data_IF_766865474084
#
_entry.id   IF_766865474084
#
_cell.length_a   1.000
_cell.length_b   1.000
_cell.length_c   1.000
_cell.angle_alpha   90.00
_cell.angle_beta   90.00
_cell.angle_gamma   90.00
#
_symmetry.space_group_name_H-M   'P 1'
#
loop_
_entity.id
_entity.type
_entity.pdbx_description
1 polymer ?
#
# COMPACT_ATOMS: atom_id res chain seq x y z
N UNK A 1 -37.37 -36.93 31.69
CA UNK A 1 -36.52 -36.10 32.19
C UNK A 1 -35.37 -35.41 32.04
N UNK A 2 -35.33 -34.30 32.24
CA UNK A 2 -34.56 -33.20 31.59
C UNK A 2 -33.20 -33.20 32.23
N UNK A 3 -32.11 -33.38 31.93
CA UNK A 3 -30.52 -33.39 32.63
C UNK A 3 -29.98 -33.20 31.16
N UNK A 4 -29.18 -31.88 31.08
CA UNK A 4 -28.24 -31.70 29.82
C UNK A 4 -28.02 -30.47 29.21
N UNK A 5 -28.35 -29.41 30.35
CA UNK A 5 -28.07 -28.29 29.59
C UNK A 5 -27.45 -27.11 30.30
N UNK A 6 -26.25 -27.83 31.25
CA UNK A 6 -24.85 -27.08 32.05
C UNK A 6 -24.10 -28.57 31.50
N UNK A 7 -23.19 -27.82 30.84
CA UNK A 7 -21.69 -28.16 30.37
C UNK A 7 -20.87 -27.00 29.70
N UNK A 8 -20.15 -26.43 30.70
CA UNK A 8 -19.26 -25.94 30.15
C UNK A 8 -18.40 -25.30 28.77
N UNK A 9 -18.43 -26.57 28.08
CA UNK A 9 -17.41 -27.49 27.29
C UNK A 9 -18.63 -27.01 26.01
N UNK A 10 -19.56 -26.52 25.49
CA UNK A 10 -20.20 -26.53 24.84
C UNK A 10 -20.14 -25.47 23.98
N UNK A 11 -19.73 -24.80 22.92
CA UNK A 11 -20.08 -23.63 22.33
C UNK A 11 -20.60 -23.14 22.10
N UNK A 12 -21.43 -21.93 22.31
CA UNK A 12 -22.32 -21.63 21.90
C UNK A 12 -22.94 -21.31 20.66
N UNK A 13 -23.60 -22.05 20.44
CA UNK A 13 -24.18 -21.85 18.88
C UNK A 13 -24.04 -20.69 17.91
N UNK A 14 -24.79 -19.51 18.32
CA UNK A 14 -24.72 -18.46 18.02
C UNK A 14 -23.24 -17.60 17.63
N UNK A 15 -22.33 -17.63 18.78
CA UNK A 15 -21.21 -17.54 18.64
C UNK A 15 -20.15 -18.19 17.47
N UNK A 16 -20.34 -19.33 17.56
CA UNK A 16 -19.67 -20.28 16.59
C UNK A 16 -20.24 -19.80 14.98
N UNK A 17 -21.65 -19.65 14.78
CA UNK A 17 -22.52 -19.16 13.79
C UNK A 17 -21.64 -17.67 13.22
N UNK A 18 -21.55 -17.42 14.47
CA UNK A 18 -20.48 -15.21 13.93
C UNK A 18 -19.29 -15.52 13.45
N UNK A 19 -18.52 -16.25 14.53
CA UNK A 19 -17.29 -17.02 13.84
C UNK A 19 -17.06 -17.50 12.79
N UNK A 20 -17.95 -18.12 11.90
CA UNK A 20 -17.82 -18.71 10.83
C UNK A 20 -18.18 -17.52 9.68
N UNK A 21 -18.99 -17.04 10.36
CA UNK A 21 -19.72 -15.95 8.82
C UNK A 21 -18.05 -15.33 9.05
N UNK A 22 -17.62 -14.31 10.37
CA UNK A 22 -16.93 -13.53 10.02
C UNK A 22 -15.41 -14.39 9.40
N UNK A 23 -15.10 -15.42 9.56
CA UNK A 23 -14.10 -16.28 8.95
C UNK A 23 -14.73 -16.55 7.20
N UNK A 24 -15.95 -16.70 6.90
CA UNK A 24 -16.14 -16.71 5.57
C UNK A 24 -16.72 -15.29 4.63
N UNK A 25 -16.76 -13.95 5.26
CA UNK A 25 -16.70 -12.40 4.67
C UNK A 25 -14.64 -12.07 4.99
N UNK A 26 -13.59 -12.92 5.80
CA UNK A 26 -12.44 -12.49 5.54
C UNK A 26 -12.32 -11.38 6.92
N UNK A 27 -13.32 -11.49 8.02
CA UNK A 27 -13.06 -10.77 8.78
C UNK A 27 -12.07 -11.04 10.34
N UNK A 28 -11.36 -10.28 10.62
CA UNK A 28 -10.93 -11.14 12.00
C UNK A 28 -11.21 -10.90 12.98
N UNK A 29 -12.13 -11.77 13.61
CA UNK A 29 -12.74 -11.82 14.63
C UNK A 29 -12.24 -13.03 15.89
N UNK A 30 -12.36 -12.76 17.34
CA UNK A 30 -11.17 -13.72 18.36
C UNK A 30 -12.57 -13.77 19.16
N UNK A 31 -12.84 -14.82 19.30
CA UNK A 31 -14.02 -16.36 20.70
C UNK A 31 -13.89 -15.39 21.70
N UNK A 32 -12.98 -15.44 22.56
CA UNK A 32 -12.44 -15.32 23.50
C UNK A 32 -12.40 -13.81 23.81
N UNK A 33 -12.10 -12.84 22.61
CA UNK A 33 -12.53 -11.44 22.88
C UNK A 33 -14.04 -11.01 22.94
N UNK A 34 -14.71 -11.72 22.22
CA UNK A 34 -16.49 -11.47 21.78
C UNK A 34 -16.87 -11.72 23.47
N UNK A 35 -16.52 -13.45 23.46
CA UNK A 35 -17.17 -13.57 25.03
C UNK A 35 -16.93 -12.91 26.26
N UNK A 36 -15.75 -12.15 25.99
CA UNK A 36 -15.10 -11.43 27.31
C UNK A 36 -15.82 -9.83 27.35
N UNK A 37 -16.47 -9.70 26.10
CA UNK A 37 -16.61 -8.10 26.11
C UNK A 37 -18.08 -7.98 26.20
N UNK A 38 -18.87 -9.00 26.07
CA UNK A 38 -20.87 -8.94 25.62
C UNK A 38 -21.40 -10.67 26.01
N UNK A 39 -20.36 -11.57 26.28
CA UNK A 39 -21.38 -12.59 27.32
C UNK A 39 -21.55 -12.23 28.91
N UNK A 40 -22.57 -12.23 29.55
CA UNK A 40 -23.03 -12.08 30.62
C UNK A 40 -23.03 -13.25 31.59
N UNK A 41 -22.08 -13.34 32.52
CA UNK A 41 -21.24 -14.62 33.04
C UNK A 41 -22.62 -15.43 33.40
N UNK A 42 -22.34 -16.85 32.78
CA UNK A 42 -23.54 -17.72 33.09
C UNK A 42 -24.66 -17.70 32.33
N UNK A 43 -25.03 -16.84 31.60
CA UNK A 43 -25.92 -16.95 30.89
C UNK A 43 -25.59 -17.66 29.11
N UNK A 44 -26.65 -18.23 28.42
CA UNK A 44 -27.12 -18.15 27.17
C UNK A 44 -26.50 -16.93 26.24
N UNK A 45 -25.92 -16.52 25.14
CA UNK A 45 -25.87 -15.66 24.89
C UNK A 45 -27.11 -15.38 23.46
N UNK A 46 -27.79 -13.96 24.38
CA UNK A 46 -28.83 -13.47 23.71
C UNK A 46 -28.51 -12.63 22.41
N UNK A 47 -29.45 -12.60 21.96
CA UNK A 47 -29.90 -12.82 20.26
C UNK A 47 -29.24 -10.73 20.13
N UNK A 48 -29.81 -10.38 21.52
CA UNK A 48 -29.19 -8.78 21.18
C UNK A 48 -27.37 -8.74 21.27
N UNK A 49 -26.93 -9.71 22.35
CA UNK A 49 -25.84 -9.81 22.35
C UNK A 49 -24.71 -10.04 20.86
N UNK A 50 -25.36 -11.05 20.29
CA UNK A 50 -25.02 -11.98 19.02
C UNK A 50 -25.34 -10.50 18.03
N UNK A 51 -26.02 -9.72 17.88
CA UNK A 51 -26.44 -8.43 17.13
C UNK A 51 -25.26 -7.38 17.53
N UNK A 52 -24.74 -7.10 18.85
CA UNK A 52 -23.80 -6.15 18.83
C UNK A 52 -22.69 -6.85 19.37
N UNK A 53 -22.42 -7.84 19.63
CA UNK A 53 -20.75 -8.44 18.86
C UNK A 53 -20.88 -8.34 17.27
N UNK A 54 -22.01 -8.38 16.51
CA UNK A 54 -21.14 -8.50 15.18
C UNK A 54 -21.41 -6.86 14.60
N UNK A 55 -21.78 -6.18 15.20
CA UNK A 55 -21.82 -4.70 15.30
C UNK A 55 -20.05 -4.24 15.43
N UNK A 56 -19.83 -4.96 16.30
CA UNK A 56 -18.43 -4.47 17.02
C UNK A 56 -17.58 -4.93 15.96
N UNK A 57 -17.17 -5.86 15.55
CA UNK A 57 -16.70 -6.73 14.55
C UNK A 57 -16.77 -5.81 13.22
N UNK A 58 -18.04 -5.16 12.69
CA UNK A 58 -17.94 -4.38 11.85
C UNK A 58 -18.67 -4.87 10.58
N UNK A 59 -19.85 -5.68 10.81
CA UNK A 59 -21.46 -5.78 10.33
C UNK A 59 -22.63 -4.84 10.49
N UNK A 60 -23.36 -4.79 9.55
CA UNK A 60 -24.41 -4.63 10.17
C UNK A 60 -25.40 -5.74 9.71
N UNK A 61 -25.92 -5.71 11.23
CA UNK A 61 -26.37 -6.94 11.46
C UNK A 61 -27.77 -6.76 12.09
N UNK A 62 -29.06 -6.98 11.30
CA UNK A 62 -30.62 -6.95 12.40
C UNK A 62 -31.26 -8.50 12.31
N UNK A 63 -31.84 -8.15 13.59
CA UNK A 63 -32.82 -9.87 13.74
C UNK A 63 -34.40 -9.35 12.54
N UNK A 64 -34.73 -10.08 11.79
CA UNK A 64 -35.75 -10.33 11.07
C UNK A 64 -36.64 -11.30 10.93
N UNK A 65 -38.03 -11.48 11.10
CA UNK A 65 -38.96 -12.65 11.03
C UNK A 65 -39.47 -13.25 9.50
N UNK A 66 -38.96 -14.68 9.37
CA UNK A 66 -39.26 -14.95 8.01
C UNK A 66 -39.80 -15.39 7.46
N UNK A 67 -40.45 -15.78 6.69
CA UNK A 67 -41.25 -17.22 6.07
C UNK A 67 -40.49 -18.36 5.16
N UNK A 68 -40.83 -19.49 4.71
CA UNK A 68 -40.23 -19.85 3.46
C UNK A 68 -40.51 -19.30 2.64
N UNK A 69 -41.59 -18.67 1.96
CA UNK A 69 -41.41 -18.22 0.67
C UNK A 69 -40.12 -16.95 0.30
N UNK A 70 -39.75 -16.07 1.39
CA UNK A 70 -39.01 -15.13 1.44
C UNK A 70 -37.36 -15.45 1.37
N UNK A 71 -37.12 -16.69 1.84
CA UNK A 71 -36.18 -17.22 1.90
C UNK A 71 -35.09 -17.08 0.82
N UNK A 72 -35.93 -17.45 -0.83
CA UNK A 72 -35.16 -16.90 -1.82
C UNK A 72 -34.71 -15.61 -2.48
N UNK A 73 -35.53 -14.64 -1.56
CA UNK A 73 -35.20 -13.55 -1.75
C UNK A 73 -34.43 -12.58 -1.00
N UNK A 74 -34.07 -13.20 0.20
CA UNK A 74 -33.21 -12.64 0.95
C UNK A 74 -31.85 -13.16 0.84
N UNK A 75 -30.86 -11.56 1.13
CA UNK A 75 -29.35 -11.84 1.30
C UNK A 75 -28.85 -12.88 1.84
N UNK A 76 -28.29 -14.13 1.10
CA UNK A 76 -27.90 -15.21 2.21
C UNK A 76 -25.98 -14.61 2.02
N UNK A 77 -25.14 -14.90 3.09
CA UNK A 77 -25.52 -16.27 3.90
C UNK A 77 -26.32 -15.33 5.24
N UNK A 78 -26.91 -16.38 6.24
CA UNK A 78 -27.84 -15.57 7.63
C UNK A 78 -27.84 -16.66 8.25
N UNK A 79 -28.08 -16.07 9.84
CA UNK A 79 -28.07 -17.38 10.68
C UNK A 79 -29.12 -17.11 10.92
N UNK A 80 -29.98 -18.25 11.31
CA UNK A 80 -31.47 -18.70 12.40
C UNK A 80 -31.04 -19.56 12.76
N UNK A 81 -32.05 -19.35 14.07
CA UNK A 81 -32.17 -19.81 15.60
C UNK A 81 -33.47 -21.37 15.23
N UNK A 82 -33.12 -22.49 16.06
CA UNK A 82 -33.82 -23.44 15.72
C UNK A 82 -34.69 -23.33 16.93
N UNK A 83 -35.82 -24.04 16.95
CA UNK A 83 -37.07 -24.49 17.99
C UNK A 83 -35.68 -25.03 19.10
N UNK A 84 -35.18 -25.94 18.82
CA UNK A 84 -34.36 -26.58 20.41
C UNK A 84 -33.56 -25.76 20.62
N UNK A 85 -33.43 -24.22 20.47
CA UNK A 85 -32.44 -23.37 21.07
C UNK A 85 -30.83 -22.91 20.31
N UNK A 86 -30.54 -23.75 19.15
CA UNK A 86 -29.34 -24.12 18.13
C UNK A 86 -29.54 -23.21 17.47
N UNK A 87 -28.36 -22.40 17.23
CA UNK A 87 -28.37 -21.53 15.84
C UNK A 87 -27.60 -22.40 14.84
N UNK A 88 -27.70 -22.53 13.53
CA UNK A 88 -27.41 -22.60 12.04
C UNK A 88 -26.82 -21.28 11.38
N UNK A 89 -26.38 -21.45 10.40
CA UNK A 89 -26.03 -20.66 9.19
C UNK A 89 -26.80 -20.84 7.83
N UNK A 90 -27.59 -20.31 7.68
CA UNK A 90 -27.99 -20.95 5.85
C UNK A 90 -27.16 -19.74 4.93
N UNK A 91 -26.80 -21.25 4.49
CA UNK A 91 -25.41 -20.65 3.15
C UNK A 91 -26.61 -20.29 1.86
N UNK A 92 -27.30 -21.07 1.19
CA UNK A 92 -28.01 -20.94 0.18
C UNK A 92 -29.59 -21.85 0.36
N UNK A 93 -30.30 -21.17 -0.18
CA UNK A 93 -31.91 -21.47 -0.41
C UNK A 93 -32.16 -21.80 -1.34
N UNK A 94 -33.52 -22.89 -2.00
CA UNK A 94 -33.12 -22.99 -3.40
C UNK A 94 -34.69 -23.74 -3.48
N UNK A 95 -36.21 -23.56 -4.04
CA UNK A 95 -37.34 -23.87 -4.04
C UNK A 95 -37.62 -25.20 -2.90
N UNK A 96 -36.70 -26.06 -3.10
CA UNK A 96 -37.34 -27.46 -1.97
C UNK A 96 -36.38 -27.71 -0.98
N UNK A 97 -35.23 -27.31 -1.16
CA UNK A 97 -34.17 -27.96 -0.37
C UNK A 97 -33.28 -26.08 0.24
N UNK A 98 -32.89 -26.51 1.58
CA UNK A 98 -32.17 -25.89 1.95
C UNK A 98 -30.32 -25.92 2.28
N UNK A 99 -29.53 -25.40 2.20
CA UNK A 99 -28.22 -25.58 2.71
C UNK A 99 -27.34 -24.62 3.87
N UNK A 100 -27.67 -25.80 4.89
CA UNK A 100 -27.20 -24.71 6.22
C UNK A 100 -25.84 -25.98 6.72
N UNK A 101 -24.88 -24.95 7.38
CA UNK A 101 -24.01 -25.12 7.94
C UNK A 101 -24.29 -24.92 9.52
N UNK A 102 -24.40 -26.32 10.26
CA UNK A 102 -24.20 -26.38 11.91
C UNK A 102 -22.69 -26.47 12.47
N UNK A 103 -22.55 -25.52 13.32
CA UNK A 103 -21.12 -25.33 13.90
C UNK A 103 -20.43 -26.77 14.54
N UNK A 104 -21.71 -27.37 14.65
CA UNK A 104 -21.12 -28.85 15.71
C UNK A 104 -21.00 -29.97 14.34
N UNK A 105 -21.31 -29.51 13.28
CA UNK A 105 -20.86 -30.49 12.10
C UNK A 105 -20.01 -29.38 11.00
N UNK A 106 -18.60 -30.49 10.36
CA UNK A 106 -17.84 -30.08 9.89
C UNK A 106 -17.88 -30.39 8.45
N UNK A 107 -19.22 -30.35 7.82
CA UNK A 107 -19.22 -30.18 6.50
C UNK A 107 -21.29 -29.99 6.42
N UNK A 108 -21.24 -28.81 5.42
CA UNK A 108 -22.01 -28.28 5.31
C UNK A 108 -23.89 -29.55 4.92
N UNK A 109 -24.66 -29.55 5.11
CA UNK A 109 -25.73 -30.05 5.37
C UNK A 109 -26.98 -29.56 4.27
N UNK A 110 -27.62 -30.27 3.33
CA UNK A 110 -29.05 -30.44 2.64
C UNK A 110 -30.04 -31.08 3.14
N UNK A 111 -30.97 -29.70 3.51
CA UNK A 111 -32.20 -30.26 4.79
C UNK A 111 -33.18 -30.02 3.21
N UNK A 112 -34.17 -30.82 2.87
CA UNK A 112 -35.41 -30.59 2.24
C UNK A 112 -35.86 -29.62 3.15
N UNK A 113 -37.14 -29.15 2.54
CA UNK A 113 -38.08 -27.73 3.34
C UNK A 113 -38.82 -28.21 3.78
N UNK A 114 -39.58 -29.54 4.24
CA UNK A 114 -40.49 -30.06 5.29
C UNK A 114 -39.49 -30.34 6.44
N UNK A 115 -38.09 -30.75 6.55
CA UNK A 115 -37.29 -30.95 7.79
C UNK A 115 -37.36 -29.55 8.36
N UNK A 116 -36.46 -28.69 7.51
CA UNK A 116 -36.35 -27.62 7.63
C UNK A 116 -37.42 -27.03 8.06
N UNK A 117 -38.45 -27.25 7.72
CA UNK A 117 -39.58 -25.63 8.17
C UNK A 117 -39.99 -26.13 9.24
N UNK A 118 -40.15 -27.65 9.88
CA UNK A 118 -40.37 -28.27 11.11
C UNK A 118 -39.14 -27.74 12.39
N UNK A 119 -37.82 -27.48 12.16
CA UNK A 119 -36.81 -26.98 12.87
C UNK A 119 -37.25 -25.71 13.26
N UNK A 120 -37.21 -24.64 11.85
CA UNK A 120 -37.15 -23.60 12.00
C UNK A 120 -37.77 -22.74 12.97
N UNK A 121 -37.83 -21.86 13.89
CA UNK A 121 -38.24 -20.64 14.90
C UNK A 121 -38.58 -19.72 13.37
N UNK A 122 -38.76 -19.41 12.44
CA UNK A 122 -39.09 -18.20 11.72
C UNK A 122 -38.40 -17.47 11.81
N UNK A 123 -36.92 -17.12 12.57
CA UNK A 123 -36.26 -15.87 12.96
C UNK A 123 -34.90 -15.73 12.42
N UNK A 124 -35.07 -15.16 11.94
CA UNK A 124 -33.36 -14.97 10.61
C UNK A 124 -32.50 -13.14 11.47
N UNK A 125 -31.26 -13.89 11.62
CA UNK A 125 -30.38 -12.55 11.95
C UNK A 125 -29.21 -12.24 10.32
N UNK A 126 -29.93 -11.53 9.61
CA UNK A 126 -29.02 -11.09 8.32
C UNK A 126 -27.62 -10.03 8.82
N UNK A 127 -26.82 -10.63 8.00
CA UNK A 127 -25.21 -9.90 8.18
C UNK A 127 -25.33 -9.07 6.72
N UNK A 128 -24.76 -7.67 7.15
CA UNK A 128 -24.10 -7.14 5.66
C UNK A 128 -22.71 -6.39 6.38
N UNK A 129 -21.87 -6.51 5.44
CA UNK A 129 -20.25 -6.19 5.71
C UNK A 129 -20.78 -4.61 5.22
N UNK A 130 -19.89 -4.20 6.44
CA UNK A 130 -20.01 -2.55 5.67
C UNK A 130 -18.69 -2.03 4.97
N UNK A 131 -18.93 -1.99 3.50
CA UNK A 131 -17.82 -1.39 2.71
C UNK A 131 -16.58 -0.66 3.47
N UNK A 132 -16.76 0.05 4.32
CA UNK A 132 -15.66 0.47 5.13
C UNK A 132 -14.86 -0.38 5.87
N UNK A 133 -15.22 -1.92 6.12
CA UNK A 133 -14.93 -3.33 6.69
C UNK A 133 -14.39 -4.16 5.89
N UNK A 134 -14.56 -3.99 4.67
CA UNK A 134 -13.29 -4.95 3.73
C UNK A 134 -11.53 -4.68 4.15
N UNK A 135 -11.00 -6.17 4.56
CA UNK A 135 -9.54 -6.01 4.85
C UNK A 135 -9.18 -5.95 3.68
N UNK A 136 -8.64 -4.74 3.11
CA UNK A 136 -8.50 -4.80 1.58
C UNK A 136 -8.34 -3.30 0.95
N UNK A 137 -9.08 -3.03 1.27
CA UNK A 137 -9.50 -1.61 0.25
C UNK A 137 -9.56 -0.14 1.75
N UNK A 138 -8.44 0.01 2.70
CA UNK A 138 -8.10 1.51 3.01
C UNK A 138 -7.66 2.32 1.89
N UNK A 139 -8.50 2.78 1.57
CA UNK A 139 -8.22 4.29 0.78
C UNK A 139 -7.24 5.00 1.38
N UNK A 140 -5.84 5.01 0.67
CA UNK A 140 -4.88 6.10 0.96
C UNK A 140 -5.46 7.17 2.02
N UNK A 141 -5.09 7.40 3.03
CA UNK A 141 -5.76 8.37 3.49
C UNK A 141 -4.27 8.91 4.57
N UNK A 142 -4.04 10.30 4.38
CA UNK A 142 -2.87 11.05 4.57
C UNK A 142 -3.11 12.11 5.98
N UNK A 143 -4.39 11.62 6.62
CA UNK A 143 -5.15 12.35 7.31
C UNK A 143 -3.99 11.96 9.14
N UNK A 144 -3.44 10.86 8.88
CA UNK A 144 -2.55 10.34 9.84
C UNK A 144 -1.42 10.56 10.20
N UNK A 145 -1.03 11.17 8.97
CA UNK A 145 0.79 11.20 8.39
C UNK A 145 0.54 13.01 9.21
N UNK A 146 -0.45 14.07 9.02
CA UNK A 146 -0.09 15.66 9.46
C UNK A 146 0.57 15.31 10.87
N UNK A 147 0.02 15.05 11.67
CA UNK A 147 0.56 14.95 13.00
C UNK A 147 2.35 14.29 12.90
N UNK A 148 2.77 13.67 12.38
CA UNK A 148 4.11 13.15 12.33
C UNK A 148 5.10 14.40 12.18
N UNK A 149 4.75 14.81 10.37
CA UNK A 149 5.38 15.95 9.93
C UNK A 149 5.57 17.48 10.97
N UNK A 150 4.13 17.81 11.45
CA UNK A 150 4.55 18.82 12.30
C UNK A 150 5.08 18.48 13.60
N UNK A 151 5.68 17.33 13.89
CA UNK A 151 6.43 17.17 15.06
C UNK A 151 7.94 17.06 14.87
N UNK A 152 8.16 17.05 13.93
CA UNK A 152 9.82 17.42 13.01
C UNK A 152 10.12 18.86 12.10
N UNK A 153 8.80 19.75 12.23
CA UNK A 153 8.93 20.98 11.37
C UNK A 153 10.08 21.84 11.43
N UNK A 154 10.72 21.58 12.22
CA UNK A 154 12.13 22.34 12.44
C UNK A 154 13.04 21.78 11.49
N UNK A 155 13.48 20.53 11.68
CA UNK A 155 13.99 19.73 10.80
C UNK A 155 14.07 19.52 9.45
N UNK A 156 12.52 19.28 9.05
CA UNK A 156 11.86 19.29 7.90
C UNK A 156 12.28 20.89 7.19
N UNK A 157 12.10 21.79 7.67
CA UNK A 157 12.44 23.18 7.42
C UNK A 157 13.92 23.38 7.08
N UNK A 158 14.47 22.78 7.65
CA UNK A 158 16.59 22.79 7.35
C UNK A 158 16.52 22.63 5.98
N UNK A 159 15.75 20.86 5.94
CA UNK A 159 16.03 20.21 4.85
C UNK A 159 15.01 20.61 3.59
N UNK A 160 14.49 21.23 3.78
CA UNK A 160 13.24 22.29 2.81
C UNK A 160 14.03 23.62 1.87
N UNK A 161 14.96 23.98 2.95
CA UNK A 161 15.74 25.02 2.57
C UNK A 161 16.67 25.77 1.87
N UNK A 162 17.48 23.45 1.75
CA UNK A 162 18.58 23.74 0.96
C UNK A 162 18.29 23.77 -0.90
N UNK A 163 16.88 22.61 -1.22
CA UNK A 163 16.23 22.62 -2.20
C UNK A 163 15.72 23.61 -3.00
N UNK A 164 15.11 24.97 -2.10
CA UNK A 164 14.99 26.15 -2.52
C UNK A 164 16.01 26.94 -3.19
N UNK A 165 16.80 27.08 -2.77
CA UNK A 165 18.32 27.99 -3.04
C UNK A 165 18.54 27.00 -4.34
N UNK A 166 19.21 25.74 -3.99
CA UNK A 166 19.81 25.14 -5.20
C UNK A 166 18.48 25.55 -6.51
N UNK A 167 17.39 24.93 -6.61
CA UNK A 167 16.24 25.09 -7.78
C UNK A 167 16.18 26.37 -8.04
N UNK A 168 16.43 27.81 -7.43
CA UNK A 168 16.32 29.21 -7.78
C UNK A 168 18.36 29.59 -8.19
N UNK A 169 19.24 28.86 -7.68
CA UNK A 169 20.66 29.36 -8.72
C UNK A 169 20.11 28.58 -10.40
N UNK A 170 19.66 26.91 -9.79
CA UNK A 170 19.67 26.18 -11.44
C UNK A 170 18.64 27.20 -12.52
N UNK A 171 17.58 28.51 -11.96
CA UNK A 171 17.55 29.43 -12.89
C UNK A 171 18.42 30.31 -13.31
N UNK A 172 19.01 30.92 -12.21
CA UNK A 172 19.94 31.64 -13.24
C UNK A 172 20.61 31.05 -13.94
N UNK A 173 21.53 29.91 -14.08
CA UNK A 173 22.05 29.63 -14.99
C UNK A 173 21.70 29.55 -16.03
N UNK A 174 20.10 29.81 -17.02
CA UNK A 174 19.75 29.73 -18.30
C UNK A 174 20.40 31.41 -18.42
N UNK A 175 19.63 32.09 -17.72
CA UNK A 175 20.07 33.04 -17.81
C UNK A 175 21.34 33.99 -17.56
N UNK A 176 22.28 33.43 -17.52
CA UNK A 176 23.79 33.61 -17.46
C UNK A 176 24.24 33.34 -19.29
N UNK A 177 23.67 31.80 -19.66
CA UNK A 177 23.37 31.81 -20.76
C UNK A 177 23.49 32.74 -21.79
N UNK A 178 22.16 33.25 -21.61
CA UNK A 178 21.47 33.75 -22.39
C UNK A 178 22.33 35.49 -22.33
N UNK A 179 22.79 36.25 -21.32
CA UNK A 179 23.46 37.07 -21.37
C UNK A 179 25.15 36.83 -22.11
N UNK A 180 25.28 35.44 -22.06
CA UNK A 180 26.43 35.52 -22.79
C UNK A 180 26.39 35.31 -24.36
N UNK A 181 25.46 34.89 -24.93
CA UNK A 181 24.76 34.40 -25.93
C UNK A 181 24.49 35.97 -26.68
N UNK A 182 23.67 36.37 -26.25
CA UNK A 182 23.15 37.78 -26.89
C UNK A 182 23.91 38.96 -26.77
N UNK A 183 24.81 39.31 -25.32
CA UNK A 183 25.05 40.44 -24.87
C UNK A 183 27.03 40.26 -25.29
N UNK A 184 27.60 39.08 -24.95
CA UNK A 184 28.50 38.95 -25.08
C UNK A 184 29.28 38.07 -26.13
N UNK A 185 28.74 37.66 -27.04
CA UNK A 185 28.93 37.20 -27.99
C UNK A 185 29.09 38.19 -29.18
N UNK A 186 27.93 38.73 -28.75
CA UNK A 186 27.74 40.14 -30.21
C UNK A 186 28.48 41.11 -30.15
N UNK A 187 28.88 41.76 -28.64
CA UNK A 187 29.24 42.60 -28.34
C UNK A 187 31.00 42.59 -28.41
N UNK A 188 31.40 40.72 -28.40
CA UNK A 188 32.90 40.37 -28.21
C UNK A 188 33.59 41.34 -26.71
N UNK A 189 32.56 41.38 -25.77
CA UNK A 189 33.18 41.75 -24.65
C UNK A 189 33.63 41.14 -23.73
N UNK A 190 35.09 40.98 -24.25
CA UNK A 190 36.09 39.68 -22.89
C UNK A 190 35.36 40.06 -21.35
N UNK A 191 35.52 41.02 -20.98
CA UNK A 191 35.64 41.42 -19.34
C UNK A 191 34.01 41.38 -19.22
N UNK A 192 33.13 41.48 -19.88
CA UNK A 192 31.77 41.04 -19.18
C UNK A 192 32.28 38.83 -19.01
N UNK A 193 32.61 38.67 -19.75
CA UNK A 193 32.32 37.12 -20.32
C UNK A 193 32.92 36.68 -19.26
N UNK A 194 34.45 37.38 -18.50
CA UNK A 194 35.29 36.88 -17.59
C UNK A 194 34.36 36.78 -16.44
N UNK A 195 33.95 38.00 -15.94
CA UNK A 195 32.93 38.44 -15.34
C UNK A 195 31.50 36.88 -14.75
N UNK A 196 30.91 36.88 -16.05
CA UNK A 196 30.22 35.74 -16.55
C UNK A 196 30.44 34.99 -15.76
N UNK A 197 31.73 34.16 -16.53
CA UNK A 197 32.37 32.95 -16.13
C UNK A 197 32.58 32.70 -14.96
N UNK A 198 33.00 33.71 -14.09
CA UNK A 198 33.36 33.55 -12.28
C UNK A 198 31.89 33.50 -11.90
N UNK A 199 31.09 33.95 -11.84
CA UNK A 199 30.20 34.16 -11.60
C UNK A 199 29.27 32.95 -11.82
N UNK A 200 29.24 32.15 -12.84
CA UNK A 200 28.70 30.88 -12.92
C UNK A 200 29.71 29.88 -11.93
N UNK A 201 31.11 29.85 -12.22
CA UNK A 201 32.17 28.80 -11.60
C UNK A 201 31.40 29.25 -9.94
N UNK A 202 31.36 30.53 -9.71
CA UNK A 202 30.99 30.43 -8.21
C UNK A 202 29.94 29.76 -8.13
N UNK A 203 28.64 29.87 -8.81
CA UNK A 203 26.83 29.64 -8.72
C UNK A 203 27.32 28.37 -8.44
N UNK A 204 28.15 27.55 -9.64
CA UNK A 204 28.43 26.01 -9.66
C UNK A 204 28.93 25.67 -7.85
N UNK A 205 29.54 26.12 -7.54
CA UNK A 205 30.35 25.59 -6.42
C UNK A 205 29.35 25.57 -5.07
N UNK A 206 28.31 27.35 -5.39
CA UNK A 206 27.04 26.70 -3.96
C UNK A 206 26.54 25.88 -4.51
N UNK A 207 26.25 25.25 -5.83
CA UNK A 207 24.92 24.60 -6.07
C UNK A 207 25.39 23.34 -5.52
N UNK A 208 27.00 22.62 -6.09
CA UNK A 208 27.48 21.50 -5.18
C UNK A 208 27.67 21.74 -4.35
N UNK A 209 28.12 22.63 -3.09
CA UNK A 209 27.67 22.49 -1.96
C UNK A 209 26.98 22.67 -0.85
N UNK A 210 25.59 23.09 -1.59
CA UNK A 210 24.62 22.81 -0.95
C UNK A 210 23.88 21.88 -1.41
N UNK A 211 24.19 20.97 -2.71
CA UNK A 211 23.71 19.83 -2.81
C UNK A 211 24.40 18.48 -1.65
N UNK A 212 25.51 18.58 -1.55
CA UNK A 212 26.13 18.04 -0.68
C UNK A 212 25.60 17.89 0.85
N UNK A 213 25.57 19.42 1.20
CA UNK A 213 25.68 19.75 2.22
C UNK A 213 23.58 18.91 2.66
N UNK A 214 22.88 19.60 2.04
CA UNK A 214 21.26 19.11 1.83
C UNK A 214 21.97 17.47 1.69
N UNK A 215 22.75 16.47 0.92
CA UNK A 215 22.39 15.24 1.16
C UNK A 215 23.23 14.64 2.44
N UNK A 216 23.96 14.96 2.97
CA UNK A 216 24.68 15.19 4.32
C UNK A 216 23.48 15.29 5.29
N UNK A 217 22.61 16.59 5.45
CA UNK A 217 21.94 16.74 6.22
C UNK A 217 20.58 15.38 6.13
N UNK A 218 20.54 15.40 5.48
CA UNK A 218 19.61 14.39 5.38
C UNK A 218 19.84 12.96 5.25
N UNK A 219 21.02 12.31 5.03
CA UNK A 219 21.34 11.10 5.57
C UNK A 219 21.52 11.04 6.87
N UNK A 220 21.94 12.03 8.05
CA UNK A 220 22.42 12.14 8.93
C UNK A 220 21.07 12.03 9.75
N UNK A 221 19.86 12.89 9.39
CA UNK A 221 18.43 12.41 9.42
C UNK A 221 17.63 11.78 9.75
N UNK A 222 18.01 10.44 8.37
CA UNK A 222 17.40 9.16 8.27
C UNK A 222 18.11 8.88 9.25
N UNK A 223 19.41 8.51 9.34
CA UNK A 223 19.85 7.74 10.69
C UNK A 223 19.35 7.86 11.56
N UNK A 224 19.29 8.75 12.06
CA UNK A 224 18.73 9.40 13.46
C UNK A 224 17.11 8.70 13.65
N UNK A 225 16.30 9.12 12.78
CA UNK A 225 14.63 8.64 12.66
C UNK A 225 14.79 7.17 12.46
N UNK A 226 15.71 6.21 11.64
CA UNK A 226 16.24 5.19 11.89
C UNK A 226 16.50 4.07 12.96
N UNK A 227 17.06 4.94 13.89
CA UNK A 227 17.64 4.93 15.32
C UNK A 227 16.39 4.76 16.03
N UNK A 228 15.70 6.06 16.35
CA UNK A 228 14.44 6.09 17.46
C UNK A 228 13.40 5.23 17.09
N UNK A 229 13.16 4.95 16.01
CA UNK A 229 11.91 4.10 15.45
C UNK A 229 12.63 2.68 15.28
N UNK A 230 13.38 1.79 14.96
CA UNK A 230 13.85 0.75 15.04
C UNK A 230 14.20 0.55 16.88
N UNK A 231 14.58 1.34 17.64
CA UNK A 231 14.28 0.65 19.10
C UNK A 231 13.36 0.89 19.62
N UNK A 232 12.14 1.95 19.22
CA UNK A 232 10.96 2.06 19.77
C UNK A 232 10.06 1.11 19.34
N UNK A 233 10.08 0.29 18.23
CA UNK A 233 9.44 -0.64 17.15
C UNK A 233 10.36 -2.23 18.07
N UNK A 234 11.02 -2.25 18.39
CA UNK A 234 11.76 -3.46 18.88
C UNK A 234 11.26 -3.59 20.57
N UNK A 235 11.15 -2.30 21.26
CA UNK A 235 10.87 -2.28 22.63
C UNK A 235 9.14 -2.54 22.54
N UNK A 236 8.35 -2.29 21.56
CA UNK A 236 6.99 -2.44 21.37
C UNK A 236 6.64 -4.27 20.80
N UNK A 237 7.70 -4.92 20.38
CA UNK A 237 8.00 -6.14 19.70
C UNK A 237 7.69 -7.10 21.29
N UNK A 238 8.68 -6.60 21.72
CA UNK A 238 9.28 -7.48 23.13
C UNK A 238 7.99 -6.92 24.24
N UNK A 239 7.19 -6.34 24.04
CA UNK A 239 6.15 -6.37 25.22
C UNK A 239 4.88 -6.76 25.01
N UNK A 240 4.91 -7.51 23.37
CA UNK A 240 3.76 -8.16 22.65
C UNK A 240 3.69 -9.69 23.33
N UNK A 241 2.35 -9.93 23.80
CA UNK A 241 1.63 -11.33 24.46
C UNK A 241 2.40 -12.52 23.40
N UNK A 242 2.57 -13.49 24.14
CA UNK A 242 3.46 -14.83 23.45
C UNK A 242 1.93 -15.15 22.06
N UNK A 243 0.78 -15.29 22.79
CA UNK A 243 -0.29 -15.51 21.47
C UNK A 243 0.13 -15.06 20.25
N UNK A 244 0.22 -13.66 20.28
CA UNK A 244 0.90 -13.00 19.02
C UNK A 244 1.95 -13.99 17.99
N UNK A 245 2.81 -14.43 18.86
CA UNK A 245 3.69 -14.77 17.93
C UNK A 245 3.46 -16.23 17.52
N UNK A 246 2.47 -16.70 18.29
CA UNK A 246 2.14 -18.31 17.79
C UNK A 246 0.77 -18.10 16.73
N UNK A 247 0.11 -17.43 16.86
CA UNK A 247 -0.74 -17.23 15.40
C UNK A 247 0.02 -16.75 14.05
N UNK A 248 0.73 -15.98 14.42
CA UNK A 248 1.63 -15.26 12.88
C UNK A 248 3.09 -15.87 12.80
N UNK A 249 3.18 -16.27 11.52
CA UNK A 249 4.68 -16.69 10.69
C UNK A 249 5.25 -14.80 11.12
N UNK A 250 6.65 -15.91 11.34
CA UNK A 250 7.64 -14.94 11.80
C UNK A 250 8.14 -14.03 10.65
N UNK A 251 8.44 -14.49 9.29
CA UNK A 251 8.33 -13.74 8.44
C UNK A 251 7.50 -12.95 8.11
N UNK A 252 6.11 -12.85 8.20
CA UNK A 252 4.99 -11.79 8.24
C UNK A 252 4.64 -10.38 9.09
N UNK A 253 5.60 -10.85 10.06
CA UNK A 253 5.75 -9.64 11.22
C UNK A 253 7.42 -9.19 10.78
N UNK A 254 8.30 -9.55 10.18
CA UNK A 254 9.69 -9.00 9.88
C UNK A 254 9.14 -8.47 8.14
N UNK A 255 8.42 -8.72 7.11
CA UNK A 255 7.76 -8.19 6.36
C UNK A 255 7.20 -6.74 6.32
N UNK A 256 6.54 -6.43 7.56
CA UNK A 256 5.68 -5.31 8.48
C UNK A 256 6.50 -4.28 8.81
N UNK A 257 7.44 -4.79 9.49
CA UNK A 257 8.56 -4.08 10.08
C UNK A 257 9.64 -3.11 8.71
N UNK A 258 9.62 -4.05 7.91
CA UNK A 258 10.15 -3.40 6.32
C UNK A 258 9.34 -2.77 5.34
N UNK A 259 7.84 -2.84 5.38
CA UNK A 259 7.09 -1.85 4.92
C UNK A 259 7.12 -0.45 6.00
N UNK A 260 7.02 -0.40 7.33
CA UNK A 260 7.07 0.30 7.77
C UNK A 260 8.50 1.70 7.88
N UNK A 261 9.72 0.88 7.26
CA UNK A 261 10.69 1.21 7.04
C UNK A 261 10.50 2.12 5.62
N UNK A 262 9.75 0.95 4.72
CA UNK A 262 10.11 1.88 3.39
C UNK A 262 8.41 2.84 3.05
N UNK A 263 7.84 2.99 4.31
CA UNK A 263 6.51 4.15 4.47
C UNK A 263 7.40 5.28 4.90
N UNK A 264 8.23 5.34 6.02
CA UNK A 264 9.55 6.02 6.63
C UNK A 264 9.97 7.04 5.26
N UNK A 265 10.96 5.82 4.82
CA UNK A 265 11.67 6.60 3.96
C UNK A 265 10.61 7.31 2.37
N UNK A 266 9.48 6.93 2.02
CA UNK A 266 8.63 7.90 1.28
C UNK A 266 8.46 9.35 2.10
N UNK A 267 7.83 9.45 3.49
CA UNK A 267 7.57 10.37 4.10
C UNK A 267 8.20 11.39 4.40
N UNK A 268 9.40 10.81 4.45
CA UNK A 268 10.66 11.70 5.15
C UNK A 268 11.62 12.14 4.20
N UNK A 269 11.89 11.63 2.98
CA UNK A 269 12.56 11.93 1.58
C UNK A 269 11.29 12.52 0.53
N UNK A 270 11.25 11.65 -0.01
CA UNK A 270 10.57 12.09 -1.40
C UNK A 270 9.39 12.63 -1.06
N UNK A 271 8.48 13.00 -0.74
CA UNK A 271 7.35 13.43 -0.39
C UNK A 271 7.74 15.29 -0.43
N UNK A 272 8.87 15.69 0.23
CA UNK A 272 8.94 16.86 0.89
C UNK A 272 9.36 17.73 -0.44
N UNK A 273 10.43 16.90 -0.89
CA UNK A 273 11.60 17.35 -2.24
C UNK A 273 10.81 17.39 -3.42
N UNK A 274 9.87 16.95 -3.83
CA UNK A 274 8.33 16.66 -4.42
C UNK A 274 7.96 17.97 -4.63
N UNK A 275 7.55 18.09 -3.70
CA UNK A 275 6.74 19.71 -3.33
C UNK A 275 7.19 21.01 -4.04
N UNK A 276 8.60 20.77 -3.18
CA UNK A 276 9.65 22.07 -3.98
C UNK A 276 9.85 21.84 -5.61
N UNK A 277 9.88 20.38 -5.99
CA UNK A 277 10.07 19.96 -6.94
C UNK A 277 9.10 20.75 -8.20
N UNK A 278 7.58 20.44 -7.68
CA UNK A 278 6.82 20.70 -8.14
C UNK A 278 6.88 22.19 -8.35
N UNK A 279 6.30 22.98 -7.46
CA UNK A 279 6.54 23.88 -6.91
C UNK A 279 7.61 24.60 -8.24
N UNK A 280 8.37 24.40 -8.12
CA UNK A 280 9.75 24.90 -8.96
C UNK A 280 9.04 24.66 -10.54
N UNK A 281 9.32 23.21 -10.78
CA UNK A 281 8.44 22.59 -12.40
C UNK A 281 7.20 23.74 -12.46
N UNK A 282 6.88 24.18 -11.92
CA UNK A 282 5.28 25.21 -12.32
C UNK A 282 6.23 26.75 -12.21
N UNK A 283 7.12 26.97 -11.98
CA UNK A 283 8.04 28.17 -12.10
C UNK A 283 8.63 28.24 -13.45
N UNK A 284 9.21 27.58 -13.66
CA UNK A 284 9.86 27.19 -14.99
C UNK A 284 8.92 27.18 -16.06
N UNK A 285 8.27 25.79 -16.08
CA UNK A 285 7.08 26.29 -17.34
C UNK A 285 6.11 27.35 -17.65
N UNK A 286 6.05 28.39 -16.12
CA UNK A 286 5.68 30.21 -15.93
C UNK A 286 6.31 30.46 -16.96
N UNK A 287 8.25 30.45 -16.38
CA UNK A 287 9.19 31.72 -16.97
C UNK A 287 9.16 30.64 -18.94
N UNK A 288 9.71 29.41 -19.27
CA UNK A 288 9.52 29.16 -20.14
C UNK A 288 8.29 29.32 -21.48
N UNK A 289 7.42 29.73 -20.73
CA UNK A 289 5.72 30.57 -20.87
C UNK A 289 6.01 31.93 -21.46
N UNK A 290 6.52 32.23 -20.96
CA UNK A 290 6.73 33.76 -21.08
C UNK A 290 8.23 34.37 -22.35
N UNK A 291 8.88 33.06 -22.27
CA UNK A 291 9.86 33.27 -23.92
C UNK A 291 9.16 32.91 -24.86
N UNK A 292 8.71 31.49 -24.67
CA UNK A 292 7.92 31.15 -25.98
C UNK A 292 6.67 30.05 -25.55
N UNK A 293 5.59 30.40 -25.96
CA UNK A 293 4.53 29.69 -25.73
C UNK A 293 4.68 28.21 -26.42
N UNK A 294 4.80 28.20 -27.68
CA UNK A 294 4.92 27.30 -29.04
C UNK A 294 5.49 26.03 -28.00
N UNK A 295 7.53 26.66 -27.51
CA UNK A 295 8.37 25.56 -27.01
C UNK A 295 8.09 25.07 -26.29
N UNK A 296 7.47 25.80 -25.25
CA UNK A 296 6.77 25.13 -24.07
C UNK A 296 5.57 24.24 -23.95
N UNK A 297 4.68 24.47 -24.88
CA UNK A 297 3.49 23.25 -25.53
C UNK A 297 4.94 22.20 -25.77
N UNK A 298 5.87 22.32 -27.02
CA UNK A 298 6.60 21.04 -27.34
C UNK A 298 7.27 20.44 -26.18
N UNK A 299 7.75 21.03 -24.75
CA UNK A 299 8.31 20.21 -23.96
C UNK A 299 6.94 19.53 -22.93
N UNK A 300 5.41 20.56 -22.61
CA UNK A 300 4.72 19.87 -22.00
C UNK A 300 4.09 18.71 -22.56
N UNK A 301 4.08 18.60 -24.16
CA UNK A 301 3.65 17.63 -24.77
C UNK A 301 4.33 16.64 -25.01
N UNK A 302 5.82 17.17 -24.18
CA UNK A 302 7.05 16.16 -24.55
C UNK A 302 6.48 14.62 -24.01
N UNK A 303 6.18 13.46 -24.20
CA UNK A 303 5.32 12.89 -23.88
C UNK A 303 5.71 11.68 -22.20
N UNK A 304 6.20 12.25 -21.63
CA UNK A 304 6.88 12.07 -19.98
C UNK A 304 5.79 12.19 -19.51
N UNK A 305 4.79 13.00 -18.95
CA UNK A 305 3.57 12.67 -18.07
C UNK A 305 2.76 11.55 -18.86
N UNK A 306 2.65 11.39 -20.01
CA UNK A 306 1.91 10.28 -20.66
C UNK A 306 2.58 9.16 -20.38
N UNK A 307 3.67 8.88 -20.21
CA UNK A 307 4.72 7.94 -20.35
C UNK A 307 4.72 7.41 -18.95
N UNK A 308 4.79 8.02 -17.96
CA UNK A 308 5.31 8.13 -16.32
C UNK A 308 3.62 7.75 -15.80
N UNK A 309 1.90 8.07 -16.38
CA UNK A 309 0.93 7.49 -15.87
C UNK A 309 0.25 6.27 -16.32
N UNK A 310 1.03 5.75 -17.64
CA UNK A 310 0.94 4.49 -18.25
C UNK A 310 1.66 3.35 -17.98
N UNK A 311 3.14 3.99 -17.56
CA UNK A 311 3.88 3.23 -16.98
C UNK A 311 3.88 2.29 -15.86
N UNK A 312 3.71 3.61 -15.00
CA UNK A 312 3.99 3.51 -13.91
C UNK A 312 3.00 2.32 -12.69
N UNK A 313 1.53 2.44 -12.99
CA UNK A 313 0.55 1.11 -12.64
C UNK A 313 1.39 0.11 -12.91
N UNK A 314 1.85 -0.16 -14.25
CA UNK A 314 2.11 -1.92 -14.81
C UNK A 314 3.60 -2.19 -13.59
N UNK A 315 4.52 -1.18 -13.66
CA UNK A 315 5.87 -0.93 -12.86
C UNK A 315 5.33 -1.47 -11.26
N UNK A 316 4.46 -0.86 -10.72
CA UNK A 316 3.99 -0.86 -9.39
C UNK A 316 3.66 -2.59 -9.65
N UNK A 317 2.32 -3.05 -10.20
CA UNK A 317 1.93 -4.41 -10.33
C UNK A 317 3.02 -5.12 -10.77
N UNK A 318 4.24 -5.26 -11.36
CA UNK A 318 5.22 -6.51 -11.68
C UNK A 318 6.41 -6.35 -10.80
N UNK A 319 6.76 -4.92 -9.62
CA UNK A 319 7.02 -5.14 -8.55
C UNK A 319 6.67 -5.61 -7.27
N UNK A 320 5.45 -5.79 -7.44
CA UNK A 320 4.72 -6.14 -6.15
C UNK A 320 4.36 -7.85 -5.94
N UNK A 321 4.44 -8.59 -7.67
CA UNK A 321 4.48 -9.73 -7.86
C UNK A 321 6.02 -9.95 -7.27
N UNK A 322 7.13 -9.22 -8.36
CA UNK A 322 8.51 -9.67 -7.53
C UNK A 322 8.42 -9.99 -6.14
N UNK A 323 7.63 -8.62 -4.87
CA UNK A 323 7.81 -8.92 -3.93
C UNK A 323 7.37 -10.40 -3.12
N UNK A 324 6.26 -10.16 -3.65
CA UNK A 324 5.23 -11.45 -3.26
C UNK A 324 6.40 -13.22 -2.84
N UNK A 325 7.04 -12.85 -4.48
CA UNK A 325 8.00 -13.78 -4.85
C UNK A 325 9.17 -13.85 -3.96
N UNK A 326 9.52 -12.65 -3.48
CA UNK A 326 10.86 -12.63 -3.35
C UNK A 326 10.28 -13.13 -1.12
N UNK A 327 9.10 -12.57 -0.87
CA UNK A 327 8.62 -13.16 0.39
C UNK A 327 8.21 -14.79 0.68
N UNK A 328 8.02 -14.78 -0.46
CA UNK A 328 8.06 -16.92 -0.30
C UNK A 328 8.88 -17.51 -0.38
N UNK A 329 10.14 -17.02 -0.98
CA UNK A 329 11.59 -17.48 -1.08
C UNK A 329 12.31 -17.40 0.69
N UNK A 330 12.16 -16.13 0.74
CA UNK A 330 12.40 -15.79 2.14
C UNK A 330 12.30 -16.77 2.91
N UNK A 331 10.65 -16.94 2.87
CA UNK A 331 9.92 -17.97 3.93
C UNK A 331 9.82 -19.16 4.20
N UNK A 332 10.33 -19.68 3.20
CA UNK A 332 10.65 -20.95 2.83
C UNK A 332 12.25 -20.83 3.09
N UNK A 333 13.38 -20.32 2.73
CA UNK A 333 14.48 -19.89 3.57
C UNK A 333 14.77 -20.71 4.63
N UNK A 334 13.69 -19.81 5.37
CA UNK A 334 13.60 -19.48 7.00
C UNK A 334 13.23 -21.11 8.14
N UNK A 335 12.36 -21.74 6.78
CA UNK A 335 11.40 -23.23 7.21
C UNK A 335 12.72 -23.93 6.94
N UNK A 336 13.22 -23.82 6.03
CA UNK A 336 14.42 -24.75 5.92
C UNK A 336 15.23 -24.71 6.80
N UNK A 337 15.47 -23.72 7.08
CA UNK A 337 17.12 -23.80 7.75
C UNK A 337 16.52 -23.78 9.27
N UNK A 338 15.42 -23.79 9.47
CA UNK A 338 14.68 -24.32 11.19
C UNK A 338 14.04 -25.19 11.31
N UNK A 339 13.79 -26.42 9.98
CA UNK A 339 13.64 -27.75 10.39
C UNK A 339 14.63 -28.49 9.53
N UNK A 340 15.78 -28.02 9.34
CA UNK A 340 17.33 -28.76 8.83
C UNK A 340 17.40 -30.13 9.40
N UNK A 341 17.10 -30.36 10.71
CA UNK A 341 17.08 -31.26 11.56
C UNK A 341 16.13 -32.26 10.59
N UNK A 342 15.05 -32.28 10.84
CA UNK A 342 13.86 -33.17 10.17
C UNK A 342 14.41 -33.47 8.44
N UNK A 343 14.53 -32.55 7.84
CA UNK A 343 15.14 -32.15 6.29
C UNK A 343 16.24 -32.93 6.25
N UNK A 344 16.94 -33.08 6.79
CA UNK A 344 18.06 -34.40 7.03
C UNK A 344 17.85 -35.98 7.57
N UNK A 345 17.13 -35.46 8.51
CA UNK A 345 16.59 -37.54 9.56
C UNK A 345 15.48 -37.49 8.21
N UNK A 346 15.01 -36.98 7.48
CA UNK A 346 14.46 -37.97 6.30
C UNK A 346 14.82 -38.41 4.76
N UNK A 347 16.29 -37.38 5.19
CA UNK A 347 17.09 -37.88 3.49
C UNK A 347 15.92 -37.21 2.47
N UNK A 348 15.28 -35.86 2.73
CA UNK A 348 14.67 -35.07 1.41
C UNK A 348 15.42 -33.62 1.25
N UNK A 349 16.76 -33.75 1.24
CA UNK A 349 17.27 -32.57 0.81
C UNK A 349 17.46 -32.41 -1.09
N UNK A 350 17.12 -33.43 -1.88
CA UNK A 350 17.07 -33.36 -2.89
C UNK A 350 15.70 -32.68 -3.79
N UNK A 351 14.57 -33.23 -2.90
CA UNK A 351 13.69 -32.70 -2.85
C UNK A 351 13.13 -31.37 -2.71
N UNK A 352 13.68 -31.17 -1.35
CA UNK A 352 13.83 -29.21 -0.74
C UNK A 352 14.78 -28.85 -1.93
N UNK A 353 15.89 -29.29 -2.41
CA UNK A 353 16.62 -28.54 -3.02
C UNK A 353 15.79 -28.05 -4.77
N UNK A 354 15.03 -29.07 -5.39
CA UNK A 354 14.25 -28.76 -6.35
C UNK A 354 13.38 -27.96 -6.39
N UNK A 355 11.99 -27.93 -5.01
CA UNK A 355 11.63 -26.89 -4.41
C UNK A 355 12.10 -25.50 -4.70
N UNK A 356 13.33 -25.17 -4.03
CA UNK A 356 14.16 -23.85 -4.25
C UNK A 356 14.54 -23.18 -5.38
N UNK A 357 15.03 -24.34 -6.47
CA UNK A 357 15.03 -23.85 -7.22
C UNK A 357 14.14 -23.16 -8.46
N UNK A 358 13.24 -24.26 -7.83
CA UNK A 358 11.61 -23.55 -8.77
C UNK A 358 11.20 -22.08 -8.53
N UNK A 359 11.65 -22.60 -7.02
CA UNK A 359 10.84 -20.62 -6.19
C UNK A 359 11.45 -20.09 -6.70
N UNK A 360 13.20 -20.35 -6.73
CA UNK A 360 14.50 -18.95 -7.01
C UNK A 360 14.25 -18.68 -8.80
N UNK A 361 13.82 -19.49 -9.37
CA UNK A 361 13.74 -19.50 -10.67
C UNK A 361 12.09 -18.71 -11.24
N UNK A 362 11.40 -18.51 -10.22
CA UNK A 362 10.04 -17.82 -10.05
C UNK A 362 10.33 -16.30 -9.72
N UNK A 363 11.26 -16.34 -8.90
CA UNK A 363 11.82 -14.91 -8.20
C UNK A 363 12.32 -14.10 -9.00
N UNK A 364 13.57 -14.94 -10.34
CA UNK A 364 14.19 -14.88 -11.01
C UNK A 364 13.62 -13.48 -11.88
N UNK A 365 12.69 -14.34 -12.67
CA UNK A 365 11.80 -14.05 -13.81
C UNK A 365 11.05 -13.07 -13.50
N UNK A 366 10.39 -13.05 -12.46
CA UNK A 366 9.42 -11.49 -12.04
C UNK A 366 10.50 -10.22 -11.64
N UNK A 367 11.62 -10.65 -11.04
CA UNK A 367 12.83 -9.81 -11.12
C UNK A 367 12.93 -9.23 -12.91
N UNK A 368 13.36 -10.14 -13.44
CA UNK A 368 13.87 -9.99 -15.01
C UNK A 368 12.69 -9.05 -15.42
N UNK A 369 11.54 -9.75 -15.64
CA UNK A 369 10.51 -8.78 -15.93
C UNK A 369 10.33 -7.50 -15.38
N UNK A 370 10.25 -7.30 -14.87
CA UNK A 370 10.33 -5.69 -14.01
C UNK A 370 11.45 -4.99 -14.27
N UNK A 371 12.52 -5.09 -14.16
CA UNK A 371 14.02 -5.01 -14.31
C UNK A 371 13.74 -4.68 -16.06
N UNK A 372 13.43 -5.92 -16.77
CA UNK A 372 13.46 -5.23 -18.51
C UNK A 372 12.18 -4.22 -18.89
N UNK A 373 11.19 -4.33 -18.00
CA UNK A 373 9.96 -2.99 -18.21
C UNK A 373 10.67 -2.09 -17.81
N UNK A 374 10.95 -1.98 -16.76
CA UNK A 374 11.78 -0.29 -16.28
C UNK A 374 12.87 0.01 -17.34
N UNK A 375 13.61 -0.75 -18.09
CA UNK A 375 14.83 -0.38 -19.06
C UNK A 375 13.82 -0.38 -20.13
N UNK A 376 13.34 -0.77 -21.00
CA UNK A 376 12.20 -0.13 -21.81
C UNK A 376 11.31 1.01 -21.64
N UNK A 377 10.74 1.18 -20.54
CA UNK A 377 10.56 2.22 -20.04
C UNK A 377 11.70 3.50 -20.36
N UNK A 378 12.80 3.55 -19.61
CA UNK A 378 13.96 4.09 -19.70
C UNK A 378 14.74 4.61 -20.97
N UNK A 379 14.37 3.59 -21.72
CA UNK A 379 14.86 3.65 -22.87
C UNK A 379 13.94 4.99 -23.84
N UNK A 380 12.24 3.99 -23.83
CA UNK A 380 11.31 5.31 -24.32
C UNK A 380 11.26 7.05 -23.68
N UNK A 381 11.32 6.85 -22.30
CA UNK A 381 11.51 8.19 -21.97
C UNK A 381 13.24 9.07 -21.95
N UNK A 382 14.23 7.95 -22.90
CA UNK A 382 15.24 8.49 -23.28
C UNK A 382 15.46 9.06 -24.71
N UNK A 383 14.80 8.33 -25.62
CA UNK A 383 14.44 8.81 -26.61
C UNK A 383 13.15 9.56 -27.04
N UNK A 384 12.44 9.97 -26.05
CA UNK A 384 11.57 11.16 -26.11
C UNK A 384 12.24 12.38 -25.61
N UNK A 385 13.17 12.53 -24.93
CA UNK A 385 13.78 13.36 -24.41
C UNK A 385 14.90 14.04 -26.03
N UNK A 386 15.56 12.81 -26.20
CA UNK A 386 16.23 13.14 -27.47
C UNK A 386 15.45 14.06 -28.21
N UNK A 387 14.70 13.23 -28.70
CA UNK A 387 13.71 13.83 -30.07
C UNK A 387 13.28 15.15 -29.48
N UNK A 388 13.00 15.74 -28.43
CA UNK A 388 12.23 16.91 -27.70
C UNK A 388 13.46 17.73 -27.66
N UNK A 389 14.98 17.33 -27.73
CA UNK A 389 15.83 18.47 -28.06
C UNK A 389 16.08 18.59 -28.58
N UNK A 390 15.72 17.56 -30.14
CA UNK A 390 16.39 17.86 -31.59
C UNK A 390 15.35 19.35 -31.89
N UNK A 391 13.80 18.86 -31.31
CA UNK A 391 12.67 19.59 -31.25
C UNK A 391 12.51 21.24 -31.04
N UNK A 392 13.44 21.24 -30.00
CA UNK A 392 13.59 22.86 -29.65
C UNK A 392 14.40 23.12 -30.17
N UNK A 393 15.46 22.30 -30.57
CA UNK A 393 16.93 23.08 -31.53
C UNK A 393 16.14 23.76 -32.66
N UNK A 394 15.15 22.51 -33.40
CA UNK A 394 15.07 23.05 -34.88
C UNK A 394 13.91 24.24 -34.75
N UNK A 395 12.69 24.36 -33.83
CA UNK A 395 11.63 25.29 -33.52
C UNK A 395 12.14 25.73 -33.27
N UNK A 396 13.38 26.43 -32.20
CA UNK A 396 13.49 27.48 -31.52
C UNK A 396 14.97 28.21 -32.70
N UNK A 397 15.47 27.46 -33.29
CA UNK A 397 16.64 27.83 -34.42
C UNK A 397 15.44 28.84 -35.54
N UNK A 398 14.35 27.84 -36.18
CA UNK A 398 13.34 28.63 -36.60
C UNK A 398 13.24 29.91 -36.56
N UNK A 399 12.56 30.01 -34.97
CA UNK A 399 11.26 31.47 -34.70
C UNK A 399 13.01 32.79 -34.40
N UNK A 400 14.03 32.19 -34.01
CA UNK A 400 15.48 32.76 -34.42
C UNK A 400 15.65 33.15 -35.71
N UNK A 401 15.77 32.71 -36.88
CA UNK A 401 15.66 33.02 -37.89
C UNK A 401 14.60 33.90 -38.36
N UNK A 402 13.34 33.78 -37.89
CA UNK A 402 12.12 34.88 -38.31
C UNK A 402 12.46 35.85 -37.72
N UNK A 403 13.21 36.25 -36.49
CA UNK A 403 13.38 37.41 -35.46
C UNK A 403 11.97 37.68 -34.36
N UNK A 404 11.85 36.33 -34.00
CA UNK A 404 10.57 36.26 -33.03
C UNK A 404 11.14 35.99 -31.26
N UNK A 405 12.54 35.36 -31.77
CA UNK A 405 13.34 35.17 -30.28
C UNK A 405 14.58 36.11 -30.52
N UNK A 406 15.39 36.46 -29.83
CA UNK A 406 17.04 36.48 -29.77
C UNK A 406 17.84 34.76 -29.70
N UNK A 407 19.19 34.96 -29.69
CA UNK A 407 19.80 33.32 -29.95
C UNK A 407 19.85 32.87 -28.65
N UNK A 408 19.77 33.68 -27.59
CA UNK A 408 20.49 32.85 -26.09
C UNK A 408 19.24 32.66 -25.47
#
# INVERSE_FOLDING_TARGET
MPHALNSPDNPDSGLACLLFLAHYFGVPADAEQLQHEFAEHGKPLDEVALLRMARHIGFKASAVDSEWPRLSAIALPAITRQHDGRSVVIVRAEDEKVLIHDPAEPRPLTLPRDIFEQAWSGRLILFILRASSRPGERKFDFSWFVPAIIKHRKLLGEVLLAPFFIQLFALLMPLFFQVVIDKVLEHKGMMTLQVLAIGMLTLTLFDVLLSGLRTYIFSHTSSRIDVVLGAQLFRHFLRLPIAYFETRRVGDTVARVRELESIREFLTLSSVTLVIDLFFTIVFLVVMYFYSPLLTLVVALSAYLILSVIITPIIRARLHEKFNRGAENQAFLVESVSGIKTIKSMAVEPSMQQRWDEQLAGYVKAGFKANNLSNVAGQEASFINKITTILILWVGATLVMKGELSIG
#
